data_IF_766440740684
#
_entry.id   IF_766440740684
#
_cell.length_a   1.000
_cell.length_b   1.000
_cell.length_c   1.000
_cell.angle_alpha   90.00
_cell.angle_beta   90.00
_cell.angle_gamma   90.00
#
_symmetry.space_group_name_H-M   'P 1'
#
loop_
_entity.id
_entity.type
_entity.pdbx_description
1 polymer ?
#
# COMPACT_ATOMS: atom_id res chain seq x y z
N UNK A 1 -32.79 17.29 -38.54
CA UNK A 1 -32.77 15.77 -38.18
C UNK A 1 -32.71 15.76 -36.76
N UNK A 2 -33.69 15.34 -36.06
CA UNK A 2 -33.75 15.24 -34.88
C UNK A 2 -33.41 13.36 -34.59
N UNK A 3 -32.88 13.12 -33.65
CA UNK A 3 -32.45 11.58 -33.70
C UNK A 3 -33.79 11.38 -32.48
N UNK A 4 -34.98 10.38 -33.08
CA UNK A 4 -35.60 10.47 -32.18
C UNK A 4 -35.58 9.21 -30.90
N UNK A 5 -34.57 8.63 -31.32
CA UNK A 5 -33.64 7.54 -30.25
C UNK A 5 -33.21 8.40 -29.43
N UNK A 6 -32.65 9.82 -29.34
CA UNK A 6 -32.28 10.88 -28.39
C UNK A 6 -32.86 11.58 -27.54
N UNK A 7 -33.51 11.76 -28.56
CA UNK A 7 -35.34 12.40 -27.63
C UNK A 7 -35.99 11.89 -26.56
N UNK A 8 -35.81 10.24 -26.28
CA UNK A 8 -36.46 9.89 -25.62
C UNK A 8 -35.58 8.95 -24.50
N UNK A 9 -34.82 8.97 -24.71
CA UNK A 9 -33.56 8.96 -24.02
C UNK A 9 -32.69 10.42 -22.96
N UNK A 10 -33.24 11.41 -23.20
CA UNK A 10 -32.86 12.51 -22.40
C UNK A 10 -32.99 12.54 -20.81
N UNK A 11 -34.00 11.82 -20.47
CA UNK A 11 -34.75 11.46 -18.68
C UNK A 11 -33.91 10.71 -18.52
N UNK A 12 -33.53 9.73 -19.05
CA UNK A 12 -32.58 8.86 -18.74
C UNK A 12 -30.92 9.11 -18.31
N UNK A 13 -30.41 10.36 -19.05
CA UNK A 13 -29.45 10.55 -19.43
C UNK A 13 -29.52 11.37 -18.16
N UNK A 14 -30.51 12.09 -17.72
CA UNK A 14 -30.85 13.57 -16.56
C UNK A 14 -30.76 12.42 -15.48
N UNK A 15 -31.36 11.63 -15.41
CA UNK A 15 -31.50 10.67 -14.11
C UNK A 15 -30.27 9.73 -13.56
N UNK A 16 -29.54 9.42 -14.64
CA UNK A 16 -28.15 9.25 -14.36
C UNK A 16 -26.98 10.07 -14.29
N UNK A 17 -27.23 10.98 -14.87
CA UNK A 17 -26.39 12.41 -14.39
C UNK A 17 -26.87 12.71 -12.80
N UNK A 18 -28.14 12.58 -12.71
CA UNK A 18 -28.40 13.06 -11.08
C UNK A 18 -27.54 11.81 -10.14
N UNK A 19 -27.87 10.88 -10.35
CA UNK A 19 -27.25 9.73 -9.52
C UNK A 19 -26.18 9.46 -9.39
N UNK A 20 -25.16 9.61 -10.25
CA UNK A 20 -23.79 9.33 -10.13
C UNK A 20 -23.34 11.28 -9.57
N UNK A 21 -23.46 12.05 -10.09
CA UNK A 21 -23.22 13.29 -9.00
C UNK A 21 -23.95 13.33 -7.79
N UNK A 22 -24.80 13.25 -7.79
CA UNK A 22 -25.62 12.84 -6.33
C UNK A 22 -24.91 11.96 -4.83
N UNK A 23 -23.85 11.25 -5.41
CA UNK A 23 -22.87 10.41 -4.69
C UNK A 23 -21.63 11.24 -4.45
N UNK A 24 -21.76 12.52 -5.13
CA UNK A 24 -20.71 13.50 -4.20
C UNK A 24 -20.67 14.04 -3.73
N UNK A 25 -22.15 14.42 -3.44
CA UNK A 25 -22.52 15.35 -2.33
C UNK A 25 -22.28 14.26 -0.88
N UNK A 26 -22.52 12.83 -1.15
CA UNK A 26 -22.13 12.35 0.61
C UNK A 26 -20.88 12.35 0.48
N UNK A 27 -20.22 13.70 1.32
CA UNK A 27 -19.13 13.76 1.46
C UNK A 27 -18.44 12.75 2.49
N UNK A 28 -17.76 11.59 1.93
CA UNK A 28 -17.21 11.17 2.69
C UNK A 28 -15.87 11.68 3.10
N UNK A 29 -15.87 12.34 4.73
CA UNK A 29 -14.98 12.82 5.00
C UNK A 29 -14.63 11.74 6.66
N UNK A 30 -14.12 11.20 6.44
CA UNK A 30 -13.38 10.28 7.09
C UNK A 30 -12.71 11.40 8.05
N UNK A 31 -13.05 11.28 9.24
CA UNK A 31 -12.05 12.22 10.75
C UNK A 31 -11.09 11.27 10.89
N UNK A 32 -10.00 11.39 10.27
CA UNK A 32 -8.94 11.75 10.84
C UNK A 32 -8.82 11.79 12.20
N UNK A 33 -8.36 11.39 13.38
CA UNK A 33 -7.97 11.74 14.78
C UNK A 33 -6.63 11.92 14.95
N UNK A 34 -6.22 12.70 15.38
CA UNK A 34 -4.52 12.75 15.66
C UNK A 34 -4.13 11.98 16.51
N UNK A 35 -4.94 10.91 17.06
CA UNK A 35 -4.55 9.46 17.91
C UNK A 35 -4.94 8.43 17.24
N UNK A 36 -5.15 8.40 15.99
CA UNK A 36 -5.05 7.14 15.32
C UNK A 36 -3.42 7.54 14.35
N UNK A 37 -3.08 8.36 14.42
CA UNK A 37 -1.56 8.56 14.25
C UNK A 37 -0.27 7.93 14.89
N UNK A 38 0.02 6.51 14.42
CA UNK A 38 1.28 6.19 15.46
C UNK A 38 1.97 6.95 16.13
N UNK A 39 2.68 6.76 17.39
CA UNK A 39 3.79 7.67 17.69
C UNK A 39 5.23 7.03 17.00
N UNK A 40 4.95 6.07 16.37
CA UNK A 40 6.12 5.07 15.49
C UNK A 40 5.74 6.36 14.10
N UNK A 41 4.67 6.77 13.34
CA UNK A 41 4.83 7.17 12.05
C UNK A 41 5.23 8.60 12.24
N UNK A 42 4.96 9.23 13.51
CA UNK A 42 4.91 10.51 13.62
C UNK A 42 6.68 11.01 13.69
N UNK A 43 7.76 9.58 14.21
CA UNK A 43 9.31 9.27 14.55
C UNK A 43 9.45 9.72 13.03
N UNK A 44 8.51 8.33 12.11
CA UNK A 44 9.49 8.47 10.86
C UNK A 44 8.83 9.23 9.75
N UNK A 45 8.00 10.24 9.96
CA UNK A 45 7.96 11.70 9.49
C UNK A 45 9.03 12.64 9.58
N UNK A 46 8.92 12.48 10.36
CA UNK A 46 10.09 13.89 11.40
C UNK A 46 11.51 13.52 11.11
N UNK A 47 11.86 12.48 11.30
CA UNK A 47 12.99 11.86 11.13
C UNK A 47 13.96 11.75 9.10
N UNK A 48 12.50 12.11 8.92
CA UNK A 48 12.68 12.00 7.21
C UNK A 48 12.74 10.49 6.85
N UNK A 49 12.66 9.25 7.82
CA UNK A 49 12.72 7.95 7.08
C UNK A 49 12.12 7.61 5.72
N UNK A 50 10.88 7.98 5.91
CA UNK A 50 9.80 8.26 4.35
C UNK A 50 10.68 8.87 3.02
N UNK A 51 11.60 9.52 3.30
CA UNK A 51 12.55 9.84 2.21
C UNK A 51 13.70 9.37 1.79
N UNK A 52 13.92 8.32 2.94
CA UNK A 52 15.09 7.24 2.86
C UNK A 52 14.71 5.62 2.50
N UNK A 53 14.40 5.63 1.59
CA UNK A 53 14.00 4.28 1.31
C UNK A 53 15.31 4.10 0.11
N UNK A 54 16.13 2.40 0.97
CA UNK A 54 17.42 2.24 0.84
C UNK A 54 16.88 1.03 0.77
N UNK A 55 17.32 0.56 -0.90
CA UNK A 55 17.31 -0.93 -0.71
C UNK A 55 18.62 -1.58 -0.55
N UNK A 56 18.07 -2.73 -0.21
CA UNK A 56 19.36 -3.64 0.32
C UNK A 56 20.05 -4.04 -0.80
N UNK A 57 21.19 -3.90 -0.78
CA UNK A 57 22.42 -4.47 -1.76
C UNK A 57 22.17 -5.74 -2.41
N UNK A 58 22.35 -6.38 -2.89
CA UNK A 58 21.99 -7.64 -3.54
C UNK A 58 23.47 -9.08 -3.02
N UNK A 59 24.57 -8.58 -2.31
CA UNK A 59 25.32 -8.81 -1.56
C UNK A 59 24.56 -9.33 -0.16
N UNK A 60 24.10 -8.73 0.35
CA UNK A 60 23.53 -8.93 1.63
C UNK A 60 22.36 -10.10 1.87
N UNK A 61 21.87 -9.91 0.42
CA UNK A 61 20.37 -10.78 0.51
C UNK A 61 21.10 -12.55 0.33
N UNK A 62 22.12 -12.64 -0.69
CA UNK A 62 22.89 -13.31 -1.14
C UNK A 62 23.92 -13.66 0.39
N UNK A 63 24.32 -12.99 1.00
CA UNK A 63 24.70 -13.54 2.55
C UNK A 63 23.93 -13.73 3.57
N UNK A 64 22.57 -13.39 3.32
CA UNK A 64 21.61 -14.45 4.18
C UNK A 64 21.29 -15.44 3.65
N UNK A 65 21.06 -15.85 2.73
CA UNK A 65 20.75 -17.15 2.31
C UNK A 65 21.73 -17.80 2.67
N UNK A 66 22.89 -17.86 1.92
CA UNK A 66 23.86 -18.76 2.33
C UNK A 66 24.57 -18.59 3.77
N UNK A 67 24.29 -17.81 4.68
CA UNK A 67 24.05 -18.04 6.34
C UNK A 67 23.44 -19.71 7.59
N UNK A 68 24.83 -20.01 7.92
CA UNK A 68 24.19 -21.37 8.65
C UNK A 68 23.35 -20.69 9.87
N UNK A 69 22.69 -19.32 9.72
CA UNK A 69 22.33 -18.64 11.29
C UNK A 69 20.85 -18.54 10.89
N UNK A 70 20.60 -18.11 9.87
CA UNK A 70 19.39 -18.57 9.26
C UNK A 70 18.17 -19.63 9.14
N UNK A 71 17.19 -19.82 9.36
CA UNK A 71 16.95 -20.96 9.22
C UNK A 71 15.50 -20.99 7.80
N UNK A 72 15.68 -22.16 7.55
CA UNK A 72 15.31 -22.40 5.98
C UNK A 72 14.13 -21.86 5.25
N UNK A 73 12.86 -21.46 6.35
CA UNK A 73 11.73 -20.71 6.15
C UNK A 73 11.78 -19.42 6.03
N UNK A 74 12.90 -18.56 7.07
CA UNK A 74 13.01 -17.35 6.51
C UNK A 74 13.57 -17.26 5.32
N UNK A 75 14.25 -18.49 4.85
CA UNK A 75 15.21 -17.96 3.26
C UNK A 75 14.36 -17.99 2.51
N UNK A 76 13.21 -19.38 2.53
CA UNK A 76 12.04 -19.37 1.25
C UNK A 76 11.22 -18.20 1.31
N UNK A 77 10.65 -17.55 2.55
CA UNK A 77 10.38 -16.41 2.45
C UNK A 77 11.04 -15.06 1.69
N UNK A 78 12.11 -14.99 2.17
CA UNK A 78 13.14 -14.04 1.75
C UNK A 78 13.13 -14.07 -0.38
N UNK A 79 13.08 -15.19 -0.34
CA UNK A 79 13.31 -15.45 -1.71
C UNK A 79 12.06 -15.72 -2.60
N UNK A 80 10.83 -15.70 -2.33
CA UNK A 80 9.38 -15.04 -2.51
C UNK A 80 9.39 -13.62 -1.97
N UNK A 81 9.76 -13.00 -1.49
CA UNK A 81 9.54 -11.74 -1.51
C UNK A 81 10.49 -11.13 -2.59
N UNK A 82 11.84 -12.03 -3.09
CA UNK A 82 12.28 -11.09 -3.82
C UNK A 82 11.40 -11.41 -5.10
N UNK A 83 11.24 -12.55 -5.57
CA UNK A 83 10.52 -12.97 -6.65
C UNK A 83 9.18 -11.91 -6.94
N UNK A 84 8.31 -11.65 -6.15
CA UNK A 84 7.58 -10.91 -6.05
C UNK A 84 7.77 -9.21 -5.95
N UNK A 85 8.65 -8.74 -5.39
CA UNK A 85 8.64 -7.37 -4.95
C UNK A 85 9.84 -6.67 -5.86
N UNK A 86 11.00 -7.56 -6.19
CA UNK A 86 11.99 -7.40 -6.86
C UNK A 86 13.08 -6.62 -5.76
N UNK A 87 12.87 -5.48 -5.38
CA UNK A 87 13.92 -4.78 -4.48
C UNK A 87 13.24 -4.83 -3.15
N UNK A 88 14.25 -5.05 -2.27
CA UNK A 88 14.06 -5.15 -0.92
C UNK A 88 14.16 -4.33 -0.17
N UNK A 89 13.57 -3.42 0.63
CA UNK A 89 14.37 -2.42 1.63
C UNK A 89 14.79 -2.96 2.92
N UNK A 90 15.33 -2.60 3.81
CA UNK A 90 15.75 -2.51 5.14
C UNK A 90 14.44 -3.45 5.83
N UNK A 91 13.78 -2.45 5.91
CA UNK A 91 12.25 -2.86 7.20
C UNK A 91 12.03 -4.37 6.44
N UNK A 92 11.53 -4.95 5.06
CA UNK A 92 11.25 -5.97 4.58
C UNK A 92 11.65 -7.23 4.75
N UNK A 93 13.18 -7.29 5.29
CA UNK A 93 14.02 -8.42 5.72
C UNK A 93 14.05 -8.09 7.61
N UNK A 94 13.89 -7.17 8.15
CA UNK A 94 13.49 -6.62 9.30
C UNK A 94 12.48 -7.96 9.89
N UNK A 95 11.40 -7.62 9.01
CA UNK A 95 9.71 -7.85 9.10
C UNK A 95 9.70 -9.29 9.33
N UNK A 96 10.43 -9.67 8.55
CA UNK A 96 10.31 -11.29 8.30
C UNK A 96 11.10 -12.35 9.48
N UNK A 97 12.00 -11.05 10.78
CA UNK A 97 12.31 -11.60 11.50
C UNK A 97 11.16 -11.59 12.73
N UNK A 98 10.31 -10.88 12.55
CA UNK A 98 9.51 -9.87 13.47
C UNK A 98 8.07 -10.25 13.43
N UNK A 99 7.72 -11.35 12.85
CA UNK A 99 6.24 -11.81 12.96
C UNK A 99 6.07 -12.10 13.78
N UNK A 100 4.62 -11.46 14.12
CA UNK A 100 3.87 -11.17 15.60
C UNK A 100 4.91 -10.96 17.37
N UNK A 101 5.15 -9.53 17.21
CA UNK A 101 5.35 -9.09 18.67
C UNK A 101 5.17 -7.71 18.03
N UNK A 102 3.47 -7.81 17.63
CA UNK A 102 2.44 -6.37 17.93
C UNK A 102 1.59 -6.52 17.98
N UNK A 103 1.96 -7.02 19.76
CA UNK A 103 0.65 -6.66 20.08
C UNK A 103 0.18 -5.23 20.89
#
# INVERSE_FOLDING_TARGET
MRSDTLADSVWLLWLMFALLNGFFFFDVYPRYRYEDIDVLDFRVCYNGEWYNTRFVPPQLIERILNSSRVDGQSKTQLQKMLSTKGELSFYDVFSLTRSEAAQ
#
